data_IF_064934065754
#
_entry.id   IF_064934065754
#
_cell.length_a   1.000
_cell.length_b   1.000
_cell.length_c   1.000
_cell.angle_alpha   90.00
_cell.angle_beta   90.00
_cell.angle_gamma   90.00
#
_symmetry.space_group_name_H-M   'P 1'
#
loop_
_entity.id
_entity.type
_entity.pdbx_description
1 polymer ?
#
# COMPACT_ATOMS: atom_id res chain seq x y z
N UNK A 1 4.15 12.10 22.62
CA UNK A 1 4.56 11.80 21.93
C UNK A 1 5.77 12.44 21.42
N UNK A 2 6.15 13.80 20.94
CA UNK A 2 7.18 14.14 20.55
C UNK A 2 7.84 14.89 22.09
N UNK A 3 7.02 15.01 22.91
CA UNK A 3 7.86 15.39 23.93
C UNK A 3 8.73 14.20 24.81
N UNK A 4 9.02 13.54 24.15
CA UNK A 4 9.98 12.26 25.04
C UNK A 4 11.09 12.42 24.47
N UNK A 5 11.89 12.66 25.08
CA UNK A 5 13.45 12.87 24.86
C UNK A 5 13.97 11.81 23.68
N UNK A 6 13.63 10.80 24.07
CA UNK A 6 14.18 9.43 23.06
C UNK A 6 13.81 9.28 21.72
N UNK A 7 12.60 10.18 21.63
CA UNK A 7 12.10 9.75 19.63
C UNK A 7 12.51 11.34 19.38
N UNK A 8 13.01 12.38 19.46
CA UNK A 8 13.27 13.69 19.34
C UNK A 8 14.32 13.93 18.00
N UNK A 9 15.10 12.88 17.88
CA UNK A 9 15.95 12.90 16.75
C UNK A 9 15.48 11.76 15.88
N UNK A 10 14.61 11.08 15.97
CA UNK A 10 14.45 10.18 15.32
C UNK A 10 12.55 9.97 14.76
N UNK A 11 11.75 10.91 14.95
CA UNK A 11 10.75 11.12 14.69
C UNK A 11 10.40 12.60 14.38
N UNK A 12 10.18 13.40 13.18
CA UNK A 12 9.24 14.33 12.68
C UNK A 12 8.20 14.26 12.91
N UNK A 13 7.55 15.85 12.71
CA UNK A 13 5.64 15.95 12.35
C UNK A 13 5.27 15.26 11.10
N UNK A 14 6.30 15.20 10.31
CA UNK A 14 5.75 14.73 8.74
C UNK A 14 5.53 13.34 8.61
N UNK A 15 6.20 12.55 9.54
CA UNK A 15 6.27 11.08 9.46
C UNK A 15 4.94 10.38 10.07
N UNK A 16 4.17 11.60 10.92
CA UNK A 16 2.37 11.47 11.08
C UNK A 16 1.85 11.28 10.30
N UNK A 17 1.03 10.23 9.87
CA UNK A 17 -0.03 10.40 9.22
C UNK A 17 -1.75 10.65 9.94
N UNK A 18 -2.33 11.82 10.50
CA UNK A 18 -3.04 12.25 11.05
C UNK A 18 -4.31 12.22 10.38
N UNK A 19 -5.26 11.47 11.23
CA UNK A 19 -7.14 11.86 10.33
C UNK A 19 -7.56 11.73 11.71
N UNK A 20 -8.96 11.74 11.14
CA UNK A 20 -10.07 12.16 12.39
C UNK A 20 -10.64 11.24 12.95
N UNK A 21 -10.84 10.65 14.34
CA UNK A 21 -10.99 8.95 14.68
C UNK A 21 -10.52 9.63 16.28
N UNK A 22 -11.19 9.37 17.27
CA UNK A 22 -11.35 9.53 18.68
C UNK A 22 -10.40 8.36 19.44
N UNK A 23 -9.94 8.82 21.12
CA UNK A 23 -9.17 7.65 21.60
C UNK A 23 -9.74 6.32 21.63
N UNK A 24 -11.24 6.03 21.54
CA UNK A 24 -11.74 4.64 21.68
C UNK A 24 -11.80 4.07 20.37
N UNK A 25 -10.78 4.58 19.78
CA UNK A 25 -10.81 3.45 18.30
C UNK A 25 -9.41 2.79 18.79
N UNK A 26 -8.52 3.24 20.27
CA UNK A 26 -7.43 2.90 20.27
C UNK A 26 -7.19 3.12 21.82
N UNK A 27 -8.26 2.20 22.34
CA UNK A 27 -8.19 1.83 23.89
C UNK A 27 -7.14 1.26 24.90
N UNK A 28 -5.95 0.82 24.37
CA UNK A 28 -4.82 0.55 24.75
C UNK A 28 -4.07 0.65 23.80
N UNK A 29 -2.76 1.59 24.53
CA UNK A 29 -1.27 0.94 23.71
C UNK A 29 -0.47 -0.26 23.66
N UNK A 30 -0.23 -0.43 22.27
CA UNK A 30 0.31 -2.00 22.18
C UNK A 30 1.24 -1.26 21.50
N UNK A 31 2.70 -1.83 22.22
CA UNK A 31 4.23 -1.80 21.53
C UNK A 31 4.82 -3.16 21.59
N UNK A 32 5.16 -3.69 20.12
CA UNK A 32 5.58 -4.73 19.83
C UNK A 32 6.74 -4.30 19.19
N UNK A 33 7.98 -5.50 19.52
CA UNK A 33 9.44 -5.65 18.62
C UNK A 33 8.54 -6.74 17.96
N UNK A 34 9.25 -6.39 16.56
CA UNK A 34 9.17 -7.66 15.65
C UNK A 34 10.30 -7.55 14.61
N UNK A 35 10.66 -8.56 13.87
CA UNK A 35 11.68 -8.56 13.13
C UNK A 35 11.40 -7.79 11.99
N UNK A 36 10.39 -7.93 11.42
CA UNK A 36 9.63 -7.03 9.93
C UNK A 36 8.22 -6.59 10.56
N UNK A 37 8.07 -4.86 10.51
CA UNK A 37 7.07 -4.21 10.68
C UNK A 37 5.71 -5.11 10.00
N UNK A 38 5.66 -5.23 8.50
CA UNK A 38 4.74 -5.87 7.90
C UNK A 38 5.55 -7.15 7.23
N UNK A 39 5.25 -8.33 7.90
CA UNK A 39 5.78 -9.34 7.91
C UNK A 39 4.95 -9.98 5.92
N UNK A 40 6.07 -10.06 4.95
CA UNK A 40 5.80 -10.06 4.00
C UNK A 40 6.31 -11.89 3.29
N UNK A 41 6.40 -12.52 4.08
CA UNK A 41 6.96 -13.58 4.47
C UNK A 41 8.16 -14.89 3.68
N UNK A 42 8.87 -13.31 3.20
CA UNK A 42 10.43 -13.84 2.26
C UNK A 42 11.27 -12.32 3.59
N UNK A 43 12.54 -13.17 3.99
CA UNK A 43 13.34 -12.45 4.62
C UNK A 43 14.06 -10.93 4.16
N UNK A 44 14.26 -10.16 5.17
CA UNK A 44 14.56 -8.77 4.94
C UNK A 44 15.82 -8.91 3.60
N UNK A 45 16.42 -9.45 4.31
CA UNK A 45 17.75 -9.85 3.95
C UNK A 45 17.96 -10.18 1.93
N UNK A 46 16.61 -11.10 1.47
CA UNK A 46 16.86 -11.17 -0.09
C UNK A 46 16.29 -9.97 -0.87
N UNK A 47 15.21 -9.59 0.01
CA UNK A 47 14.32 -8.22 -1.01
C UNK A 47 14.31 -7.52 0.12
N UNK A 48 14.98 -6.29 0.14
CA UNK A 48 14.93 -5.03 0.85
C UNK A 48 13.86 -4.14 0.69
N UNK A 49 13.31 -3.55 1.53
CA UNK A 49 12.50 -2.45 1.39
C UNK A 49 12.76 -1.05 0.61
N UNK A 50 14.83 -0.87 0.36
CA UNK A 50 15.58 -0.02 -0.02
C UNK A 50 15.46 0.30 -1.11
N UNK A 51 14.96 -0.78 -2.17
CA UNK A 51 15.02 -1.04 -3.21
C UNK A 51 13.70 -0.80 -3.84
N UNK A 52 12.62 -0.16 -3.37
CA UNK A 52 11.46 -0.08 -4.16
C UNK A 52 11.69 0.23 -5.67
N UNK A 53 9.74 -0.08 -6.09
CA UNK A 53 9.61 0.99 -7.76
C UNK A 53 9.96 2.52 -7.49
N UNK A 54 9.47 2.80 -8.48
CA UNK A 54 9.49 4.15 -8.54
C UNK A 54 8.26 4.74 -7.73
N UNK A 55 8.24 5.59 -7.32
CA UNK A 55 7.42 6.39 -6.16
C UNK A 55 6.67 7.27 -7.17
N UNK A 56 5.31 7.27 -6.88
CA UNK A 56 4.40 8.25 -7.21
C UNK A 56 3.91 9.50 -6.79
N UNK A 57 3.95 10.69 -6.40
CA UNK A 57 3.14 11.38 -5.77
C UNK A 57 1.52 11.29 -5.72
N UNK A 58 0.75 11.59 -4.71
CA UNK A 58 -1.05 11.43 -5.00
C UNK A 58 -1.32 11.93 -6.46
N UNK A 59 -0.86 13.21 -6.53
CA UNK A 59 -1.31 14.09 -7.95
C UNK A 59 -0.70 12.96 -9.37
N UNK A 60 0.20 12.28 -9.37
CA UNK A 60 1.26 11.73 -10.01
C UNK A 60 -0.15 10.35 -10.51
N UNK A 61 -0.13 9.96 -9.59
CA UNK A 61 -0.63 8.26 -9.40
C UNK A 61 -2.52 8.32 -9.56
N UNK A 62 -2.94 9.72 -9.30
CA UNK A 62 -4.46 10.05 -9.50
C UNK A 62 -4.55 10.15 -11.16
N UNK A 63 -3.38 11.17 -11.97
CA UNK A 63 -3.51 10.56 -13.41
C UNK A 63 -3.37 9.67 -13.97
N UNK A 64 -2.45 8.34 -13.63
CA UNK A 64 -2.65 7.02 -13.84
C UNK A 64 -3.23 6.62 -13.83
N UNK A 65 -4.36 6.54 -12.91
CA UNK A 65 -5.20 5.92 -12.48
C UNK A 65 -6.11 6.54 -13.44
N UNK A 66 -6.59 7.66 -13.55
CA UNK A 66 -7.89 7.82 -14.50
C UNK A 66 -7.01 7.82 -16.02
N UNK A 67 -6.06 8.01 -16.76
CA UNK A 67 -5.77 7.34 -17.56
C UNK A 67 -5.93 5.89 -17.90
N UNK A 68 -5.76 5.17 -16.86
CA UNK A 68 -6.01 3.49 -17.21
C UNK A 68 -7.26 2.88 -17.44
N UNK A 69 -8.16 4.05 -16.19
CA UNK A 69 -9.82 3.80 -16.39
C UNK A 69 -10.06 4.26 -17.50
N UNK A 70 -9.60 5.60 -18.23
CA UNK A 70 -10.40 5.84 -19.38
C UNK A 70 -10.24 4.92 -20.95
N UNK A 71 -8.67 4.06 -20.58
CA UNK A 71 -9.11 2.63 -21.95
C UNK A 71 -9.88 2.24 -22.31
N UNK A 72 -10.31 2.35 -22.75
CA UNK A 72 -11.19 1.11 -23.36
C UNK A 72 -11.50 -0.47 -23.52
N UNK A 73 -10.09 -1.05 -23.72
CA UNK A 73 -10.21 -1.92 -23.55
C UNK A 73 -8.92 -3.34 -22.09
N UNK A 74 -9.20 -3.36 -21.23
CA UNK A 74 -8.43 -3.39 -20.17
C UNK A 74 -7.21 -4.66 -20.48
N UNK A 75 -7.67 -5.60 -21.17
CA UNK A 75 -7.11 -6.57 -21.54
C UNK A 75 -6.13 -6.10 -22.90
N UNK A 76 -5.97 -4.70 -23.30
CA UNK A 76 -4.86 -4.59 -24.35
C UNK A 76 -4.08 -3.84 -23.20
N UNK A 77 -4.53 -3.49 -22.09
CA UNK A 77 -3.88 -2.08 -21.18
C UNK A 77 -2.48 -2.50 -21.07
N UNK A 78 -1.41 -2.04 -21.55
CA UNK A 78 0.18 -2.40 -21.11
C UNK A 78 -0.05 -2.20 -19.59
N UNK A 79 -0.85 -1.58 -18.90
CA UNK A 79 -0.58 -0.85 -17.81
C UNK A 79 -1.96 -2.08 -16.48
N UNK A 80 -1.52 -2.45 -15.21
CA UNK A 80 -1.96 -2.91 -14.14
C UNK A 80 -2.11 -2.14 -12.94
N UNK A 81 -2.98 -2.24 -12.63
CA UNK A 81 -3.61 -1.69 -11.44
C UNK A 81 -3.76 -2.69 -10.27
N UNK A 82 -2.81 -2.84 -9.36
CA UNK A 82 -2.78 -3.95 -8.28
C UNK A 82 -3.12 -3.64 -6.67
N UNK A 83 -4.49 -3.94 -6.38
CA UNK A 83 -4.04 -3.43 -5.10
C UNK A 83 -3.40 -4.75 -3.65
N UNK A 84 -2.52 -3.86 -3.38
CA UNK A 84 -1.54 -4.77 -2.52
C UNK A 84 -1.95 -4.85 -0.74
N UNK A 85 -3.29 -5.15 -0.74
CA UNK A 85 -4.18 -4.88 0.40
C UNK A 85 -4.84 -6.56 1.03
N UNK A 86 -5.34 -6.53 1.95
CA UNK A 86 -5.92 -7.74 2.28
C UNK A 86 -7.59 -8.02 1.70
N UNK A 87 -8.06 -8.94 1.32
CA UNK A 87 -9.04 -9.33 0.84
C UNK A 87 -10.10 -8.48 1.54
N UNK A 88 -10.19 -8.60 2.54
CA UNK A 88 -11.21 -8.08 3.11
C UNK A 88 -11.15 -6.24 3.05
N UNK A 89 -10.24 -5.79 2.61
CA UNK A 89 -10.03 -4.51 2.61
C UNK A 89 -10.42 -4.13 1.57
N UNK A 90 -10.42 -4.42 0.49
CA UNK A 90 -10.60 -4.56 -0.65
C UNK A 90 -12.10 -5.13 -1.45
N UNK A 91 -12.58 -6.12 -0.44
CA UNK A 91 -14.24 -5.84 -0.20
C UNK A 91 -14.99 -5.13 -0.14
N UNK A 92 -14.17 -3.97 0.65
CA UNK A 92 -15.01 -2.81 1.37
C UNK A 92 -14.87 -1.46 0.66
N UNK A 93 -13.77 -1.64 -0.42
CA UNK A 93 -14.05 -0.87 -1.91
C UNK A 93 -12.56 -0.70 -2.14
N UNK A 94 -12.51 -1.22 -3.86
CA UNK A 94 -11.35 -1.17 -4.29
C UNK A 94 -11.50 -0.27 -5.82
N UNK A 95 -10.47 0.16 -6.57
CA UNK A 95 -10.36 0.81 -7.50
C UNK A 95 -11.29 0.19 -8.48
N UNK A 96 -11.98 0.69 -9.86
CA UNK A 96 -12.34 -0.08 -10.46
C UNK A 96 -11.17 -1.04 -11.38
N UNK A 97 -11.95 -2.02 -12.25
CA UNK A 97 -10.52 -2.79 -13.09
C UNK A 97 -9.55 -3.17 -12.00
N UNK A 98 -9.77 -2.80 -11.18
CA UNK A 98 -7.77 -3.03 -10.72
C UNK A 98 -7.78 -4.64 -10.73
N UNK A 99 -6.75 -5.69 -10.48
CA UNK A 99 -6.40 -6.85 -9.96
C UNK A 99 -6.27 -6.71 -8.19
N UNK A 100 -6.83 -7.60 -7.94
CA UNK A 100 -7.57 -7.67 -6.24
C UNK A 100 -6.76 -8.98 -5.88
N UNK A 101 -5.55 -9.53 -5.51
CA UNK A 101 -4.98 -10.71 -5.07
C UNK A 101 -6.14 -11.01 -4.01
N UNK A 102 -7.09 -12.54 -4.01
CA UNK A 102 -7.24 -12.71 -2.96
C UNK A 102 -6.91 -13.85 -1.63
N UNK A 103 -5.86 -12.55 -0.91
CA UNK A 103 -4.93 -12.88 0.28
C UNK A 103 -5.46 -12.34 0.80
N UNK A 104 -5.23 -13.11 2.29
CA UNK A 104 -5.86 -13.19 3.83
C UNK A 104 -4.78 -12.47 4.71
N UNK A 105 -3.54 -12.69 4.07
CA UNK A 105 -2.14 -12.18 4.91
C UNK A 105 -1.11 -11.39 3.75
N UNK A 106 -0.64 -10.43 3.74
CA UNK A 106 0.41 -9.94 2.83
C UNK A 106 1.63 -11.08 2.90
N UNK A 107 1.91 -11.89 3.60
CA UNK A 107 3.14 -13.04 3.57
C UNK A 107 2.71 -14.05 2.43
N UNK A 108 1.36 -14.28 1.66
CA UNK A 108 0.85 -14.88 0.67
C UNK A 108 1.65 -14.05 -0.26
N UNK A 109 1.64 -12.93 -0.92
CA UNK A 109 1.17 -11.79 -1.58
C UNK A 109 2.74 -12.46 -2.49
N UNK A 110 3.70 -12.87 -2.27
CA UNK A 110 4.67 -13.09 -3.08
C UNK A 110 4.57 -14.53 -3.55
N UNK A 111 4.17 -15.70 -2.90
CA UNK A 111 3.26 -16.77 -3.81
C UNK A 111 2.37 -16.78 -5.15
N UNK A 112 0.73 -15.65 -4.79
CA UNK A 112 0.36 -15.12 -5.89
C UNK A 112 1.07 -13.95 -7.12
N UNK A 113 2.09 -13.29 -6.40
CA UNK A 113 2.74 -13.00 -7.40
C UNK A 113 3.96 -13.92 -8.86
N UNK A 114 4.44 -15.20 -7.97
CA UNK A 114 5.57 -16.43 -8.62
C UNK A 114 4.05 -16.89 -9.82
N UNK A 115 2.89 -16.98 -8.80
CA UNK A 115 1.96 -18.22 -9.99
C UNK A 115 1.33 -16.93 -10.72
N UNK A 116 1.22 -15.67 -10.77
CA UNK A 116 0.61 -14.91 -11.45
C UNK A 116 1.62 -14.04 -12.17
N UNK A 117 2.90 -14.37 -12.69
CA UNK A 117 4.32 -13.68 -13.16
C UNK A 117 4.15 -13.27 -14.39
N UNK A 118 4.02 -14.21 -15.13
CA UNK A 118 3.50 -13.73 -17.00
C UNK A 118 2.16 -12.76 -17.40
N UNK A 119 1.36 -12.26 -15.86
CA UNK A 119 0.99 -11.37 -16.03
C UNK A 119 1.61 -10.04 -16.05
N UNK A 120 2.48 -9.99 -15.36
CA UNK A 120 3.21 -8.70 -14.42
C UNK A 120 4.11 -8.41 -15.73
N UNK A 121 4.30 -9.55 -16.56
CA UNK A 121 5.97 -9.58 -17.28
C UNK A 121 5.61 -8.22 -18.71
N UNK A 122 6.28 -7.75 -18.81
CA UNK A 122 6.75 -6.13 -19.29
C UNK A 122 5.39 -5.43 -19.78
N UNK A 123 4.76 -5.34 -18.77
CA UNK A 123 3.89 -4.36 -18.26
C UNK A 123 3.88 -3.48 -16.96
N UNK A 124 3.47 -2.19 -17.24
CA UNK A 124 3.64 -1.01 -16.18
C UNK A 124 2.58 -1.63 -15.06
N UNK A 125 2.90 -1.51 -13.62
CA UNK A 125 2.35 -1.76 -12.37
C UNK A 125 2.29 -0.51 -11.93
N UNK A 126 1.38 -0.02 -11.28
CA UNK A 126 0.43 0.56 -10.48
C UNK A 126 0.04 0.03 -8.99
N UNK A 127 0.97 0.30 -8.29
CA UNK A 127 0.78 -0.56 -6.75
C UNK A 127 -0.28 0.38 -5.75
N UNK A 128 -1.17 0.25 -5.16
CA UNK A 128 -1.21 0.98 -4.33
C UNK A 128 -1.56 0.22 -2.81
N UNK A 129 -1.87 0.52 -1.34
CA UNK A 129 -2.13 -0.07 -0.34
C UNK A 129 -2.64 0.98 0.43
N UNK A 130 -3.11 0.84 1.80
CA UNK A 130 -4.12 2.35 3.04
C UNK A 130 -2.09 2.80 3.45
N UNK A 131 -1.19 2.48 3.75
CA UNK A 131 0.14 3.25 4.68
C UNK A 131 1.11 3.13 3.68
N UNK A 132 1.24 2.58 2.70
CA UNK A 132 2.31 2.73 1.86
C UNK A 132 3.15 1.57 2.00
N UNK A 133 3.47 1.07 3.10
CA UNK A 133 4.40 0.22 3.57
C UNK A 133 4.61 -1.37 2.66
N UNK A 134 3.23 -2.03 2.61
CA UNK A 134 3.61 -3.35 1.61
C UNK A 134 3.41 -2.53 0.33
N UNK A 135 3.47 -1.77 -0.29
CA UNK A 135 3.78 -1.67 -1.85
C UNK A 135 5.17 -1.22 -1.82
N UNK A 136 6.07 -0.61 -0.70
CA UNK A 136 7.58 -0.62 -0.60
C UNK A 136 7.94 -1.80 -1.22
N UNK A 137 7.65 -2.42 -0.23
CA UNK A 137 7.98 -4.21 -0.04
C UNK A 137 7.30 -4.70 -1.36
N UNK A 138 6.72 -4.55 -1.91
CA UNK A 138 6.06 -5.53 -2.86
C UNK A 138 6.10 -4.85 -4.39
N UNK A 139 6.96 -3.47 -4.51
CA UNK A 139 7.11 -3.55 -5.55
C UNK A 139 8.65 -3.95 -5.78
N UNK A 140 9.52 -3.73 -4.87
CA UNK A 140 11.03 -4.14 -4.57
C UNK A 140 10.91 -5.97 -4.97
N UNK A 141 10.17 -6.63 -4.28
CA UNK A 141 9.48 -8.20 -4.67
C UNK A 141 9.29 -8.32 -6.11
N UNK A 142 8.47 -7.21 -6.79
CA UNK A 142 7.84 -7.41 -8.55
C UNK A 142 9.15 -7.29 -8.85
N UNK A 143 9.79 -6.12 -8.77
CA UNK A 143 11.11 -5.53 -9.17
C UNK A 143 12.13 -6.57 -9.46
N UNK A 144 12.42 -7.67 -8.50
CA UNK A 144 13.22 -8.23 -8.20
C UNK A 144 13.11 -9.73 -9.07
N UNK A 145 11.84 -10.14 -9.12
CA UNK A 145 11.38 -11.20 -10.08
C UNK A 145 11.17 -10.93 -11.39
N UNK A 146 10.88 -9.59 -11.88
CA UNK A 146 11.49 -9.52 -12.80
C UNK A 146 12.20 -9.12 -13.51
N UNK A 147 12.83 -8.01 -13.29
CA UNK A 147 14.06 -8.27 -13.60
C UNK A 147 15.39 -9.48 -13.60
N UNK A 148 14.73 -10.64 -13.37
CA UNK A 148 15.82 -11.73 -13.07
C UNK A 148 14.82 -12.14 -14.83
N UNK A 149 14.04 -12.26 -15.36
CA UNK A 149 13.03 -12.50 -16.33
C UNK A 149 13.05 -11.60 -17.56
N UNK A 150 13.12 -10.07 -17.58
CA UNK A 150 12.53 -9.42 -18.14
C UNK A 150 13.46 -8.15 -18.53
N UNK A 151 13.43 -7.35 -19.21
CA UNK A 151 14.44 -5.98 -19.08
C UNK A 151 13.75 -4.51 -18.92
N UNK A 152 12.34 -4.84 -19.68
CA UNK A 152 11.79 -3.45 -19.97
C UNK A 152 9.92 -3.52 -18.58
N UNK A 153 10.69 -4.19 -17.65
CA UNK A 153 8.64 -3.79 -16.91
C UNK A 153 9.38 -2.56 -15.57
N UNK A 154 8.51 -1.50 -15.72
CA UNK A 154 8.29 -0.82 -14.84
C UNK A 154 7.19 -0.64 -13.94
N UNK A 155 8.01 -0.56 -12.46
CA UNK A 155 6.76 -0.72 -11.25
C UNK A 155 6.73 0.32 -10.45
N UNK A 156 5.34 1.06 -10.62
CA UNK A 156 5.70 2.22 -9.44
C UNK A 156 4.65 2.01 -8.49
N UNK A 157 4.49 2.76 -7.26
CA UNK A 157 3.91 2.81 -6.21
C UNK A 157 3.78 4.31 -5.80
N UNK A 158 2.47 4.84 -5.06
CA UNK A 158 1.87 5.18 -4.20
C UNK A 158 2.06 4.90 -2.68
N UNK A 159 2.53 6.02 -2.15
CA UNK A 159 2.25 5.70 -0.06
C UNK A 159 1.50 6.30 0.47
N UNK A 160 0.42 7.28 -0.27
CA UNK A 160 0.28 8.84 -0.36
C UNK A 160 -1.43 8.78 -0.38
N UNK A 161 -2.28 8.22 0.76
CA UNK A 161 -4.31 8.50 0.57
C UNK A 161 -4.72 9.78 0.77
N UNK A 162 -3.57 10.78 1.55
CA UNK A 162 -4.07 11.94 2.35
C UNK A 162 -4.96 13.21 1.14
N UNK A 163 -4.38 12.74 -0.11
CA UNK A 163 -5.06 13.22 -0.81
C UNK A 163 -6.13 13.06 -1.85
N UNK A 164 -6.74 11.65 -1.64
CA UNK A 164 -7.80 10.93 -2.29
C UNK A 164 -8.90 10.72 -2.05
N UNK A 165 -9.28 11.57 -0.37
CA UNK A 165 -10.54 11.33 -0.21
C UNK A 165 -11.71 12.33 -0.75
N UNK A 166 -10.90 12.95 -1.63
CA UNK A 166 -12.04 13.99 -2.35
C UNK A 166 -12.77 13.33 -3.68
N UNK A 167 -12.19 11.91 -3.84
CA UNK A 167 -12.96 11.33 -5.11
C UNK A 167 -13.37 10.10 -4.76
N UNK A 168 -13.13 9.76 -3.52
CA UNK A 168 -13.71 8.62 -3.00
C UNK A 168 -15.44 8.60 -2.75
N UNK A 169 -16.10 9.58 -3.40
CA UNK A 169 -17.61 9.31 -3.10
C UNK A 169 -18.55 7.88 -3.57
N UNK A 170 -17.90 6.74 -3.49
CA UNK A 170 -19.07 5.51 -3.55
C UNK A 170 -18.60 4.21 -2.63
N UNK A 171 -17.57 4.35 -1.30
CA UNK A 171 -17.17 3.36 -0.66
C UNK A 171 -16.52 3.72 0.46
N UNK A 172 -16.87 3.22 1.51
CA UNK A 172 -16.30 3.25 3.09
C UNK A 172 -14.53 2.89 2.80
N UNK A 173 -13.75 3.09 3.37
CA UNK A 173 -12.63 2.63 3.45
C UNK A 173 -11.92 2.26 4.70
N UNK A 174 -11.68 0.34 5.11
CA UNK A 174 -11.63 0.26 5.84
C UNK A 174 -10.12 0.46 6.59
N UNK A 175 -10.11 1.27 7.21
CA UNK A 175 -8.65 1.34 8.23
C UNK A 175 -8.89 0.56 9.25
N UNK A 176 -8.15 -0.82 9.56
CA UNK A 176 -8.15 -1.48 10.69
C UNK A 176 -8.86 -0.99 12.10
N UNK A 177 -9.86 -0.15 11.81
CA UNK A 177 -10.31 0.88 12.93
C UNK A 177 -12.12 0.72 13.01
N UNK A 178 -12.29 -0.53 14.39
CA UNK A 178 -13.83 -0.68 14.02
C UNK A 178 -14.53 0.86 14.38
N UNK A 179 -15.49 0.97 13.07
CA UNK A 179 -16.27 1.69 12.63
C UNK A 179 -17.27 2.69 13.57
N UNK A 180 -16.43 2.96 14.99
CA UNK A 180 -18.29 3.40 16.09
C UNK A 180 -17.44 5.24 15.34
N UNK A 181 -18.73 6.34 15.29
CA UNK A 181 -18.66 7.50 14.89
C UNK A 181 -18.18 8.08 16.23
N UNK A 182 -16.86 8.30 16.55
CA UNK A 182 -16.03 9.31 17.65
C UNK A 182 -15.60 10.50 17.03
N UNK A 183 -16.12 11.77 17.88
CA UNK A 183 -16.14 12.92 17.16
C UNK A 183 -14.58 13.73 17.12
N UNK A 184 -13.65 12.67 18.16
CA UNK A 184 -12.38 13.26 18.31
C UNK A 184 -10.99 13.04 17.38
N UNK A 185 -10.08 13.42 17.48
CA UNK A 185 -8.94 13.30 16.16
C UNK A 185 -8.09 12.16 16.67
N UNK A 186 -7.74 11.35 16.03
CA UNK A 186 -6.71 10.30 16.50
C UNK A 186 -5.72 9.91 15.30
N UNK A 187 -4.27 9.95 15.98
CA UNK A 187 -3.39 10.14 15.18
C UNK A 187 -3.10 8.24 15.01
N UNK A 188 -3.24 7.34 13.77
CA UNK A 188 -2.59 5.92 13.83
C UNK A 188 -1.58 6.33 13.55
N UNK A 189 -0.44 5.49 14.17
CA UNK A 189 0.54 5.45 14.07
C UNK A 189 1.16 3.89 13.29
N UNK A 190 1.71 4.44 12.31
CA UNK A 190 2.42 3.33 11.30
C UNK A 190 4.12 4.14 11.18
N UNK A 191 4.90 3.86 11.83
CA UNK A 191 6.13 3.72 12.02
C UNK A 191 7.25 3.18 10.76
N UNK A 192 7.63 3.74 10.03
CA UNK A 192 8.23 3.32 8.53
C UNK A 192 9.58 3.30 8.66
#
# INVERSE_FOLDING_TARGET
MLSCPWFKDYLCKDDFKTSKGGACCFPELRVGVFEEIVPMGISPNKISYRTPGTHLSPGEFHKEVEKFLSQANPEQSDTILLDCRNFYESKIGRFQGCLAPDIRKFSYFPSYIDKNLELFREKRVLMYCTGGIRCERGSAYLKAKCARKCSSSRVASTSTWKSFLTVFTKGNCLFLMSVTPCPTTVTSMFIL
#
